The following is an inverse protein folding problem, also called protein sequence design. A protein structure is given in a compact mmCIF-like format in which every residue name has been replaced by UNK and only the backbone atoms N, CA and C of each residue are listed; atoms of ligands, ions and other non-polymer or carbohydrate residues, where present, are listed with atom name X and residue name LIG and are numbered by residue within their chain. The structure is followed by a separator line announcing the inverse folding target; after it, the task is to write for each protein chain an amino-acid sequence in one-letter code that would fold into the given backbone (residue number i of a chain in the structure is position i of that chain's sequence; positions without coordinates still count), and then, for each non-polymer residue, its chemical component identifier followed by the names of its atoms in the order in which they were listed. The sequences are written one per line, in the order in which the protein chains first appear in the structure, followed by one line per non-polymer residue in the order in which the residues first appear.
data_IF_661048890724
#
_entry.id   IF_661048890724
#
_cell.length_a   1.000
_cell.length_b   1.000
_cell.length_c   1.000
_cell.angle_alpha   90.00
_cell.angle_beta   90.00
_cell.angle_gamma   90.00
#
_symmetry.space_group_name_H-M   'P 1'
#
loop_
_entity.id
_entity.type
_entity.pdbx_description
1 polymer ?
#
# COMPACT_ATOMS: atom_id res chain seq x y z
N UNK A 1 -69.13 6.19 3.57
CA UNK A 1 -68.28 4.97 4.60
C UNK A 1 -66.75 5.07 3.55
N UNK A 2 -66.12 5.68 3.54
CA UNK A 2 -64.75 5.83 2.64
C UNK A 2 -63.85 5.51 3.46
N UNK A 3 -62.99 3.75 3.16
CA UNK A 3 -62.04 3.43 4.11
C UNK A 3 -60.71 4.11 3.58
N UNK A 4 -59.78 4.78 4.33
CA UNK A 4 -58.55 4.76 4.07
C UNK A 4 -57.71 3.78 4.25
N UNK A 5 -56.27 3.19 3.14
CA UNK A 5 -55.83 2.39 3.31
C UNK A 5 -54.60 2.87 4.16
N UNK A 6 -53.70 3.09 4.74
CA UNK A 6 -52.62 3.37 5.82
C UNK A 6 -51.60 2.17 4.82
N UNK A 7 -50.68 2.12 4.17
CA UNK A 7 -49.47 2.24 3.39
C UNK A 7 -48.09 2.52 4.55
N UNK A 8 -47.92 1.15 4.84
CA UNK A 8 -46.82 1.50 5.66
C UNK A 8 -45.53 1.41 4.84
N UNK A 9 -44.62 2.95 4.55
CA UNK A 9 -43.28 2.45 4.17
C UNK A 9 -42.15 2.09 5.08
N UNK A 10 -41.62 1.06 4.99
CA UNK A 10 -41.18 0.12 5.27
C UNK A 10 -39.55 0.91 4.73
N UNK A 11 -38.46 1.71 5.32
CA UNK A 11 -37.59 2.53 4.74
C UNK A 11 -36.17 1.63 5.43
N UNK A 12 -36.28 0.79 4.36
CA UNK A 12 -35.07 -0.24 4.74
C UNK A 12 -33.69 0.39 4.39
N UNK A 13 -32.76 0.92 5.32
CA UNK A 13 -31.83 1.63 5.69
C UNK A 13 -30.37 0.42 5.47
N UNK A 14 -30.08 0.39 4.23
CA UNK A 14 -28.81 -0.30 3.46
C UNK A 14 -27.98 0.29 4.55
N UNK A 15 -27.25 -0.40 5.60
CA UNK A 15 -25.78 0.20 5.89
C UNK A 15 -24.56 -0.33 5.04
N UNK A 16 -24.18 0.65 4.85
CA UNK A 16 -22.93 0.32 3.83
C UNK A 16 -22.16 -0.22 4.65
N UNK A 17 -21.66 -1.50 4.44
CA UNK A 17 -20.95 -2.46 5.03
C UNK A 17 -19.52 -1.80 4.50
N UNK A 18 -18.90 -0.80 5.53
CA UNK A 18 -17.91 -0.32 4.89
C UNK A 18 -16.73 -1.39 5.63
N UNK A 19 -15.69 -2.00 4.74
CA UNK A 19 -14.91 -2.76 5.00
C UNK A 19 -13.91 -2.36 5.85
N UNK A 20 -13.67 -3.07 6.81
CA UNK A 20 -12.39 -2.64 7.93
C UNK A 20 -10.90 -2.79 6.99
N UNK A 21 -10.36 -1.49 6.78
CA UNK A 21 -8.78 -1.46 6.21
C UNK A 21 -7.80 -1.73 7.28
N UNK A 22 -7.30 -3.02 6.93
CA UNK A 22 -6.09 -3.53 7.73
C UNK A 22 -4.79 -2.78 8.07
N UNK A 23 -4.90 -1.32 8.46
CA UNK A 23 -3.86 -0.26 8.69
C UNK A 23 -3.32 -0.44 9.95
N UNK A 24 -3.78 -1.20 10.96
CA UNK A 24 -3.40 -1.03 12.04
C UNK A 24 -2.67 -2.30 13.02
N UNK A 25 -2.56 -3.02 12.01
CA UNK A 25 -1.57 -4.06 12.36
C UNK A 25 -0.12 -4.30 12.00
N UNK A 26 0.41 -2.67 11.78
CA UNK A 26 1.63 -2.50 11.45
C UNK A 26 2.65 -1.77 11.63
N UNK A 27 1.73 -1.07 12.49
CA UNK A 27 2.49 0.60 12.97
C UNK A 27 3.46 0.26 14.71
N UNK A 28 4.60 0.30 14.71
CA UNK A 28 5.14 -0.29 16.50
C UNK A 28 5.06 0.82 16.83
N UNK A 29 4.83 2.16 16.93
CA UNK A 29 5.34 3.46 17.27
C UNK A 29 4.01 3.90 17.75
N UNK A 30 4.15 4.11 19.26
CA UNK A 30 3.13 4.73 20.12
C UNK A 30 2.72 5.99 19.60
N UNK A 31 1.83 6.12 19.59
CA UNK A 31 0.91 7.40 19.48
C UNK A 31 0.07 7.19 17.51
N UNK A 32 0.12 5.92 17.22
CA UNK A 32 -0.80 5.88 16.26
C UNK A 32 -1.87 4.97 16.89
N UNK A 33 -3.26 5.48 17.20
CA UNK A 33 -4.47 4.86 16.93
C UNK A 33 -5.30 5.25 16.36
N UNK A 34 -7.13 4.13 15.90
CA UNK A 34 -7.60 4.60 15.43
C UNK A 34 -8.62 5.45 16.68
N UNK A 35 -8.96 7.00 16.12
CA UNK A 35 -10.01 7.31 17.46
C UNK A 35 -11.35 7.53 16.27
N UNK A 36 -12.43 6.09 16.58
CA UNK A 36 -13.57 6.28 15.37
C UNK A 36 -13.39 5.11 14.47
N UNK A 37 -13.63 6.45 12.96
CA UNK A 37 -13.00 5.52 11.92
C UNK A 37 -11.76 6.25 11.34
N UNK A 38 -11.16 7.51 11.98
CA UNK A 38 -10.17 8.17 11.83
C UNK A 38 -9.18 7.73 12.72
N UNK A 39 -7.84 7.86 11.20
CA UNK A 39 -6.04 7.99 12.28
C UNK A 39 -6.04 8.34 13.29
N UNK A 40 -5.63 8.44 14.30
CA UNK A 40 -4.78 9.39 15.21
C UNK A 40 -3.86 9.57 15.13
N UNK A 41 -3.42 10.40 14.36
CA UNK A 41 -1.99 10.59 14.48
C UNK A 41 -1.36 11.81 15.48
N UNK A 42 -0.57 11.37 16.90
CA UNK A 42 -1.30 12.16 17.89
C UNK A 42 -0.22 13.03 17.29
N UNK A 43 1.13 12.75 17.23
CA UNK A 43 2.01 14.01 16.62
C UNK A 43 2.55 14.00 14.93
N UNK A 44 1.25 13.69 13.96
CA UNK A 44 1.43 14.29 12.24
C UNK A 44 -0.22 14.65 12.05
N UNK A 45 -0.96 15.21 13.22
CA UNK A 45 -1.91 15.89 12.86
C UNK A 45 -2.32 16.56 11.66
N UNK A 46 -1.18 17.36 11.42
CA UNK A 46 -0.63 18.53 10.13
C UNK A 46 -0.99 17.57 8.90
N UNK A 47 -0.98 16.03 8.73
CA UNK A 47 -1.28 15.30 7.51
C UNK A 47 -2.47 15.41 7.03
N UNK A 48 -3.50 14.70 8.55
CA UNK A 48 -4.31 14.93 8.29
C UNK A 48 -5.12 16.06 7.98
N UNK A 49 -4.92 17.19 8.31
CA UNK A 49 -5.46 18.85 8.41
C UNK A 49 -4.99 19.38 6.82
N UNK A 50 -3.77 18.86 6.40
CA UNK A 50 -3.51 19.18 4.91
C UNK A 50 -4.42 18.00 3.87
N UNK A 51 -4.81 16.69 4.09
CA UNK A 51 -4.99 15.82 3.19
C UNK A 51 -6.41 16.58 3.41
N UNK A 52 -7.11 16.61 4.60
CA UNK A 52 -8.47 17.14 4.22
C UNK A 52 -8.43 18.82 3.47
N UNK A 53 -7.67 19.47 4.16
CA UNK A 53 -7.53 20.98 2.96
C UNK A 53 -7.63 20.95 1.29
N UNK A 54 -6.90 19.54 1.35
CA UNK A 54 -6.71 19.13 -0.35
C UNK A 54 -7.70 18.14 -0.53
N UNK A 55 -8.54 17.31 0.11
CA UNK A 55 -9.75 17.10 -0.79
C UNK A 55 -8.63 15.78 -0.95
N UNK A 56 -8.21 14.82 0.02
CA UNK A 56 -7.07 13.60 -0.34
C UNK A 56 -7.90 12.62 0.92
N UNK A 57 -8.29 11.24 0.04
CA UNK A 57 -8.23 10.23 0.70
C UNK A 57 -7.21 9.26 0.55
N UNK A 58 -6.19 9.40 2.05
CA UNK A 58 -5.31 8.51 1.98
C UNK A 58 -5.69 7.30 2.58
N UNK A 59 -5.08 6.22 1.36
CA UNK A 59 -5.33 4.42 1.16
C UNK A 59 -4.60 4.18 1.98
N UNK A 60 -2.68 4.36 2.04
CA UNK A 60 -1.54 3.68 2.52
C UNK A 60 -0.48 4.51 3.10
N UNK A 61 0.00 4.49 3.78
CA UNK A 61 1.13 5.45 4.06
C UNK A 61 2.29 4.66 4.97
N UNK A 62 3.52 5.48 4.80
CA UNK A 62 4.45 4.73 6.00
C UNK A 62 5.53 5.76 6.33
N UNK A 63 5.72 5.77 7.39
CA UNK A 63 6.12 6.76 8.34
C UNK A 63 7.95 6.16 8.32
N UNK A 64 8.22 7.14 7.36
CA UNK A 64 9.99 7.47 7.53
C UNK A 64 10.48 7.85 8.98
N UNK A 65 10.38 8.43 9.63
CA UNK A 65 11.26 9.43 10.52
C UNK A 65 9.88 9.87 11.70
N UNK A 66 10.52 10.72 12.36
CA UNK A 66 9.23 11.56 13.35
C UNK A 66 8.40 12.33 12.81
N UNK A 67 8.59 12.85 11.37
CA UNK A 67 8.42 14.27 10.55
C UNK A 67 8.10 13.92 8.72
N UNK A 68 8.62 13.20 8.62
CA UNK A 68 8.26 12.58 7.29
C UNK A 68 7.64 11.40 7.37
N UNK A 69 6.32 11.60 6.24
CA UNK A 69 5.65 10.19 5.60
C UNK A 69 5.45 10.57 3.99
N UNK A 70 5.52 8.99 3.92
CA UNK A 70 4.92 8.76 2.47
C UNK A 70 3.61 8.20 2.86
N UNK A 71 3.10 8.42 1.64
CA UNK A 71 1.40 8.05 1.62
C UNK A 71 1.38 8.12 -0.19
N UNK A 72 0.09 6.77 -0.13
CA UNK A 72 -0.77 6.89 -1.64
C UNK A 72 -1.61 7.62 -0.46
N UNK A 73 -2.50 8.54 -1.77
CA UNK A 73 -3.67 8.98 -1.54
C UNK A 73 -5.14 8.69 -2.95
N UNK A 74 -5.81 8.94 -2.76
CA UNK A 74 -7.06 9.32 -4.07
C UNK A 74 -7.27 11.04 -3.82
N UNK A 75 -7.77 11.36 -5.07
CA UNK A 75 -7.88 12.61 -5.05
C UNK A 75 -9.41 12.70 -6.55
N UNK A 76 -10.02 13.35 -6.96
CA UNK A 76 -10.99 13.69 -7.94
C UNK A 76 -10.16 13.57 -9.36
N UNK A 77 -8.96 13.91 -9.28
CA UNK A 77 -8.25 13.62 -10.42
C UNK A 77 -7.22 12.22 -10.82
N UNK A 78 -7.21 11.36 -9.79
CA UNK A 78 -6.17 10.01 -9.81
C UNK A 78 -6.10 10.22 -8.39
N UNK A 79 -4.88 8.60 -8.41
CA UNK A 79 -4.04 8.43 -7.61
C UNK A 79 -2.60 9.36 -7.47
N UNK A 80 -2.51 9.43 -6.57
CA UNK A 80 -1.07 9.61 -6.37
C UNK A 80 0.11 9.11 -5.02
N UNK A 81 1.13 9.04 -5.17
CA UNK A 81 2.32 8.56 -4.58
C UNK A 81 3.05 10.33 -3.84
N UNK A 82 2.85 10.56 -2.52
CA UNK A 82 3.39 11.87 -1.73
C UNK A 82 4.19 11.51 -0.91
N UNK A 83 4.85 12.95 -0.19
CA UNK A 83 6.16 12.88 0.72
C UNK A 83 5.26 14.19 1.50
N UNK A 84 5.09 14.10 2.77
CA UNK A 84 4.42 15.16 3.52
C UNK A 84 5.41 15.37 4.68
N UNK A 85 5.62 16.25 5.05
CA UNK A 85 6.52 17.06 6.44
C UNK A 85 5.78 17.90 6.69
N UNK A 86 6.26 18.58 7.56
CA UNK A 86 5.20 19.06 8.75
C UNK A 86 5.25 20.85 7.91
N UNK A 87 5.98 20.98 7.06
CA UNK A 87 6.20 22.51 6.20
C UNK A 87 5.27 22.05 4.90
N UNK A 88 5.32 20.97 4.54
CA UNK A 88 4.97 20.82 2.47
C UNK A 88 4.14 19.44 2.65
N UNK A 89 3.41 19.04 1.69
CA UNK A 89 3.58 17.69 0.95
C UNK A 89 3.84 18.20 -0.54
N UNK A 90 4.26 17.43 -0.91
CA UNK A 90 5.04 17.26 -2.53
C UNK A 90 4.18 15.87 -2.68
N UNK A 91 3.88 15.89 -3.96
CA UNK A 91 3.56 15.27 -4.81
C UNK A 91 4.59 14.14 -5.47
N UNK A 92 5.19 13.10 -5.41
CA UNK A 92 6.48 12.67 -5.81
C UNK A 92 6.06 12.28 -7.51
N UNK A 93 4.83 11.40 -7.82
CA UNK A 93 4.15 10.65 -8.57
C UNK A 93 2.35 10.66 -8.48
N UNK A 94 2.04 11.09 -10.04
CA UNK A 94 0.67 10.86 -10.52
C UNK A 94 0.53 9.65 -11.11
N UNK A 95 -0.54 8.94 -11.77
CA UNK A 95 -0.52 8.02 -12.11
C UNK A 95 -0.25 8.53 -14.11
N UNK A 96 0.46 7.27 -14.58
CA UNK A 96 1.38 7.31 -15.77
C UNK A 96 0.76 6.21 -16.36
N UNK A 97 -0.63 6.24 -17.45
CA UNK A 97 -1.11 5.35 -17.80
C UNK A 97 -0.51 4.41 -18.93
N UNK A 98 -0.53 3.35 -18.90
CA UNK A 98 0.18 2.71 -20.63
C UNK A 98 -0.31 1.31 -20.78
N UNK A 99 0.24 1.40 -22.23
CA UNK A 99 -0.48 -0.10 -22.41
C UNK A 99 0.14 -1.48 -22.42
N UNK A 100 1.15 -0.88 -21.89
CA UNK A 100 2.22 -2.29 -21.40
C UNK A 100 1.98 -2.45 -19.63
N UNK A 101 1.15 -3.13 -19.30
CA UNK A 101 0.34 -3.60 -18.37
C UNK A 101 1.76 -3.91 -16.93
N UNK A 102 2.79 -3.74 -17.35
CA UNK A 102 4.08 -3.51 -16.13
C UNK A 102 4.83 -2.36 -15.84
N UNK A 103 4.24 -1.09 -16.93
CA UNK A 103 4.32 0.31 -16.89
C UNK A 103 3.40 0.96 -16.42
N UNK A 104 1.97 0.28 -16.53
CA UNK A 104 0.93 0.92 -16.04
C UNK A 104 1.02 1.04 -14.53
N UNK A 105 1.02 2.81 -14.62
CA UNK A 105 0.58 3.63 -13.56
C UNK A 105 -1.02 4.34 -13.30
N UNK A 106 -1.69 3.43 -12.63
CA UNK A 106 -3.00 3.63 -12.09
C UNK A 106 -3.32 3.12 -11.08
N UNK A 107 -4.33 4.04 -9.84
CA UNK A 107 -4.68 2.92 -8.71
C UNK A 107 -3.60 2.83 -8.03
N UNK A 108 -2.67 4.08 -7.72
CA UNK A 108 -1.63 4.06 -7.01
C UNK A 108 -1.82 3.92 -5.31
N UNK A 109 -1.24 2.61 -4.73
CA UNK A 109 -2.10 2.39 -3.36
C UNK A 109 -0.98 0.98 -2.55
N UNK A 110 -1.13 0.95 -1.47
CA UNK A 110 -0.40 0.07 -0.21
C UNK A 110 1.11 0.86 -0.50
N UNK A 111 1.88 1.35 -0.02
CA UNK A 111 2.70 2.04 0.01
C UNK A 111 3.33 1.21 1.30
N UNK A 112 4.83 0.87 0.77
CA UNK A 112 5.94 0.29 1.96
C UNK A 112 7.20 1.21 1.51
N UNK A 113 8.11 1.15 2.14
CA UNK A 113 9.81 1.53 2.59
C UNK A 113 10.91 0.66 2.72
N UNK A 114 11.50 0.20 1.94
CA UNK A 114 12.73 -0.03 2.85
C UNK A 114 13.78 0.94 3.15
N UNK A 115 13.50 0.66 4.76
CA UNK A 115 14.74 1.75 5.33
C UNK A 115 15.70 2.57 5.05
N UNK A 116 16.62 1.09 5.03
CA UNK A 116 18.01 1.31 4.96
C UNK A 116 18.20 2.02 3.44
N UNK A 117 17.55 2.02 2.05
CA UNK A 117 18.06 2.63 1.03
C UNK A 117 16.84 3.54 0.56
N UNK A 118 15.73 3.74 1.82
CA UNK A 118 14.66 4.47 1.25
C UNK A 118 13.96 4.33 0.27
N UNK A 119 14.44 3.14 -0.58
CA UNK A 119 13.37 3.13 -2.05
C UNK A 119 11.81 2.25 -1.38
N UNK A 120 11.37 3.38 -2.14
CA UNK A 120 10.20 3.67 -2.32
C UNK A 120 9.06 2.30 -2.80
N UNK A 121 8.18 1.44 -2.77
CA UNK A 121 7.70 0.73 -3.45
C UNK A 121 6.04 0.69 -3.21
N UNK A 122 5.14 0.54 -4.03
CA UNK A 122 3.80 0.93 -4.22
C UNK A 122 3.20 -0.09 -5.22
N UNK A 123 1.97 -0.51 -5.37
CA UNK A 123 0.95 -1.30 -6.31
C UNK A 123 0.65 -0.18 -7.12
N UNK A 124 0.08 -0.61 -8.27
CA UNK A 124 -0.79 -0.14 -9.10
C UNK A 124 -1.36 -1.10 -10.06
N UNK A 125 -2.49 -0.72 -10.20
CA UNK A 125 -3.16 -1.92 -11.54
C UNK A 125 -2.78 -1.84 -12.31
N UNK A 126 -2.79 -3.25 -13.21
CA UNK A 126 -1.89 -4.13 -14.17
C UNK A 126 -2.76 -5.19 -14.59
N UNK A 127 -3.49 -6.49 -14.24
CA UNK A 127 -3.92 -7.32 -14.65
C UNK A 127 -5.10 -7.43 -13.85
N UNK A 128 -6.70 -8.30 -14.69
CA UNK A 128 -8.07 -8.79 -14.01
C UNK A 128 -7.05 -9.39 -12.37
N UNK A 129 -6.38 -10.26 -12.44
CA UNK A 129 -6.41 -10.92 -10.76
C UNK A 129 -5.23 -10.55 -10.22
N UNK A 130 -4.70 -9.34 -10.53
CA UNK A 130 -3.53 -8.82 -9.77
C UNK A 130 -3.08 -7.75 -10.28
N UNK A 131 -2.56 -6.97 -9.22
CA UNK A 131 -1.64 -5.26 -9.45
C UNK A 131 -0.25 -5.60 -9.94
N UNK A 132 0.39 -4.27 -10.11
CA UNK A 132 1.60 -4.68 -10.20
C UNK A 132 2.58 -3.72 -9.04
N UNK A 133 3.71 -4.23 -8.53
CA UNK A 133 4.53 -3.90 -7.53
C UNK A 133 5.20 -3.05 -8.15
N UNK A 134 5.72 -1.60 -8.07
CA UNK A 134 6.70 -1.18 -8.62
C UNK A 134 7.64 -0.63 -7.68
N UNK A 135 8.85 -0.43 -7.82
CA UNK A 135 10.18 0.93 -6.84
C UNK A 135 10.09 1.97 -7.70
N UNK A 136 10.40 2.95 -7.18
CA UNK A 136 11.30 4.01 -6.49
C UNK A 136 12.18 4.71 -5.91
N UNK A 137 13.54 4.78 -6.80
CA UNK A 137 14.85 4.61 -5.87
C UNK A 137 14.60 6.52 -4.78
N UNK A 138 15.67 5.95 -3.65
CA UNK A 138 15.54 7.37 -2.99
C UNK A 138 15.88 8.78 -3.86
N UNK A 139 16.95 8.45 -5.06
CA UNK A 139 17.87 9.52 -5.70
C UNK A 139 16.70 9.80 -6.46
N UNK A 140 15.56 9.57 -7.02
CA UNK A 140 14.80 9.98 -8.09
C UNK A 140 13.80 10.76 -7.06
N UNK A 141 13.42 9.81 -5.73
CA UNK A 141 12.73 10.68 -4.95
C UNK A 141 12.55 12.42 -4.64
N UNK A 142 14.21 12.13 -4.55
CA UNK A 142 14.94 13.31 -3.99
C UNK A 142 15.06 14.18 -5.40
N UNK A 143 14.78 13.77 -6.33
CA UNK A 143 14.65 14.56 -7.92
C UNK A 143 13.32 15.44 -7.97
N UNK A 144 12.14 14.31 -7.46
CA UNK A 144 10.87 14.82 -7.29
C UNK A 144 10.50 16.20 -6.34
N UNK A 145 10.94 16.12 -5.58
CA UNK A 145 11.27 16.76 -4.31
C UNK A 145 11.82 18.44 -4.67
N UNK A 146 12.62 18.12 -5.63
CA UNK A 146 13.42 19.14 -6.40
C UNK A 146 12.88 19.53 -7.76
N UNK A 147 11.40 19.29 -7.64
CA UNK A 147 10.85 19.55 -8.90
C UNK A 147 11.22 19.04 -10.27
N UNK A 148 12.31 18.30 -10.10
CA UNK A 148 12.63 17.27 -11.82
C UNK A 148 11.61 16.08 -11.65
N UNK A 149 10.49 15.71 -12.50
CA UNK A 149 9.50 15.31 -12.74
C UNK A 149 10.23 13.89 -12.88
N UNK A 150 8.91 13.00 -11.98
CA UNK A 150 9.42 11.26 -12.28
C UNK A 150 9.29 11.08 -13.70
N UNK A 151 9.16 10.12 -14.40
CA UNK A 151 8.95 9.29 -15.38
C UNK A 151 8.90 8.19 -15.50
N UNK A 152 8.06 7.44 -16.40
CA UNK A 152 8.23 6.52 -16.30
C UNK A 152 9.20 5.33 -16.13
N UNK A 153 10.44 5.54 -16.87
CA UNK A 153 11.61 4.62 -16.96
C UNK A 153 12.57 5.00 -15.72
N UNK A 154 11.87 5.96 -14.75
CA UNK A 154 12.21 5.67 -12.92
C UNK A 154 11.43 4.99 -12.12
N UNK A 155 10.94 4.61 -12.56
CA UNK A 155 10.17 3.40 -12.13
C UNK A 155 10.09 1.87 -12.47
N UNK A 156 10.56 1.15 -11.61
CA UNK A 156 10.78 0.26 -11.91
C UNK A 156 10.21 -1.24 -11.30
N UNK A 157 9.16 -2.28 -12.38
CA UNK A 157 8.30 -3.26 -12.07
C UNK A 157 9.38 -4.00 -11.43
N UNK A 158 8.59 -4.61 -10.57
CA UNK A 158 9.54 -5.66 -9.20
C UNK A 158 8.82 -7.17 -9.77
N UNK A 159 7.61 -7.42 -9.28
CA UNK A 159 6.45 -8.08 -9.76
C UNK A 159 5.36 -8.42 -9.29
N UNK A 160 4.22 -9.02 -10.10
CA UNK A 160 3.15 -8.61 -9.94
C UNK A 160 2.62 -9.39 -8.45
N UNK A 161 1.40 -9.07 -7.76
CA UNK A 161 1.08 -9.24 -6.53
C UNK A 161 -0.56 -8.26 -5.98
N UNK A 162 -1.14 -8.73 -5.17
CA UNK A 162 -2.19 -8.29 -4.49
C UNK A 162 -1.92 -7.45 -3.28
N UNK A 163 -0.87 -7.79 -2.25
CA UNK A 163 -0.52 -7.18 -1.61
C UNK A 163 0.98 -7.48 -1.12
N UNK A 164 2.18 -6.49 -0.72
CA UNK A 164 3.22 -6.95 -0.17
C UNK A 164 3.76 -6.40 1.01
N UNK A 165 4.84 -6.57 1.21
CA UNK A 165 5.62 -6.25 2.55
C UNK A 165 7.13 -6.41 2.21
N UNK A 166 7.76 -5.52 2.97
CA UNK A 166 9.04 -5.30 2.63
C UNK A 166 9.83 -5.66 3.75
N UNK A 167 10.47 -6.84 4.16
CA UNK A 167 11.49 -7.46 4.95
C UNK A 167 12.61 -5.95 5.64
N UNK A 168 12.48 -5.89 6.72
CA UNK A 168 13.39 -4.60 7.10
C UNK A 168 14.93 -5.35 7.65
N UNK A 169 14.93 -6.33 8.10
CA UNK A 169 15.62 -6.93 8.84
C UNK A 169 16.11 -8.68 8.59
N UNK A 170 16.98 -9.45 9.20
CA UNK A 170 17.72 -10.35 9.11
C UNK A 170 18.10 -10.83 7.89
N UNK A 171 18.10 -12.36 7.56
CA UNK A 171 18.70 -12.54 6.05
C UNK A 171 18.43 -12.37 4.77
N UNK A 172 16.80 -11.82 4.63
CA UNK A 172 16.07 -11.26 3.75
C UNK A 172 15.49 -10.23 3.70
N UNK A 173 16.31 -9.11 4.29
CA UNK A 173 16.39 -7.88 4.01
C UNK A 173 16.50 -7.13 3.13
N UNK A 174 15.33 -6.38 2.84
CA UNK A 174 15.18 -5.66 1.52
C UNK A 174 14.57 -6.67 0.39
N UNK A 175 14.02 -7.93 0.47
CA UNK A 175 13.42 -8.94 0.38
C UNK A 175 12.02 -8.82 0.41
N UNK A 176 10.96 -8.97 -0.64
CA UNK A 176 9.55 -8.58 -0.72
C UNK A 176 8.78 -9.95 -0.16
N UNK A 177 8.16 -10.20 0.75
CA UNK A 177 6.77 -10.98 0.97
C UNK A 177 5.72 -10.17 -0.25
N UNK A 178 4.97 -10.93 -1.52
CA UNK A 178 4.17 -10.44 -2.10
C UNK A 178 2.86 -11.52 -2.11
N UNK A 179 1.99 -11.21 -1.64
CA UNK A 179 0.42 -12.12 -2.18
C UNK A 179 -0.01 -12.23 -3.65
N UNK A 180 0.26 -13.29 -4.16
CA UNK A 180 0.18 -13.66 -5.97
C UNK A 180 -0.67 -14.35 -6.07
N UNK A 181 -1.39 -14.26 -7.02
CA UNK A 181 -3.10 -14.91 -7.52
C UNK A 181 -1.96 -16.11 -8.57
N UNK A 182 -2.17 -17.56 -8.03
CA UNK A 182 -1.29 -18.48 -8.85
C UNK A 182 -2.41 -19.60 -9.36
N UNK A 183 -2.37 -20.25 -10.48
CA UNK A 183 -3.01 -20.86 -10.87
C UNK A 183 -3.09 -22.85 -10.64
N UNK A 184 -3.61 -23.62 -10.64
CA UNK A 184 -3.07 -24.80 -10.20
C UNK A 184 -3.12 -25.79 -11.32
N UNK A 185 -2.04 -26.66 -11.72
CA UNK A 185 -2.11 -28.01 -12.59
C UNK A 185 -3.67 -28.57 -12.56
N UNK A 186 -4.44 -28.48 -13.50
CA UNK A 186 -5.51 -29.38 -13.85
C UNK A 186 -6.74 -27.86 -13.23
N UNK A 187 -6.72 -26.70 -12.94
CA UNK A 187 -7.39 -25.76 -12.84
C UNK A 187 -7.65 -25.46 -11.77
N UNK A 188 -8.58 -24.32 -11.09
CA UNK A 188 -8.72 -23.35 -10.37
C UNK A 188 -7.45 -22.82 -9.95
N UNK A 189 -7.49 -21.79 -9.05
CA UNK A 189 -7.12 -20.72 -8.46
C UNK A 189 -6.53 -20.39 -7.60
N UNK A 190 -5.56 -19.55 -6.93
CA UNK A 190 -5.42 -19.70 -5.30
C UNK A 190 -4.35 -18.31 -5.06
N UNK A 191 -4.37 -17.87 -3.79
CA UNK A 191 -3.69 -16.91 -3.23
C UNK A 191 -2.43 -17.14 -2.67
N UNK A 192 -1.39 -17.29 -2.83
CA UNK A 192 -0.29 -17.56 -1.93
C UNK A 192 0.73 -16.42 -1.94
N UNK A 193 1.20 -16.56 -0.41
CA UNK A 193 2.52 -15.41 -0.19
C UNK A 193 3.73 -16.26 -0.79
N UNK A 194 4.58 -15.46 -1.18
CA UNK A 194 6.10 -15.78 -2.13
C UNK A 194 7.02 -15.10 -1.86
N UNK A 195 8.07 -15.52 -1.32
CA UNK A 195 8.98 -14.41 -1.44
C UNK A 195 10.40 -14.05 -2.44
N UNK A 196 9.93 -12.88 -2.26
CA UNK A 196 10.37 -12.35 -4.10
C UNK A 196 11.99 -11.49 -3.54
N UNK A 197 13.20 -11.38 -4.50
CA UNK A 197 14.06 -10.84 -4.17
C UNK A 197 13.92 -9.58 -4.44
N UNK A 198 15.09 -8.60 -4.36
CA UNK A 198 14.71 -6.75 -4.69
C UNK A 198 14.51 -6.75 -6.36
N UNK A 199 15.08 -7.65 -7.04
CA UNK A 199 14.98 -7.56 -8.51
C UNK A 199 14.01 -8.34 -9.25
N UNK A 200 13.04 -9.05 -8.17
CA UNK A 200 11.54 -9.36 -9.00
C UNK A 200 11.55 -11.47 -8.75
N UNK A 201 12.64 -11.72 -9.00
CA UNK A 201 13.15 -13.50 -9.02
C UNK A 201 12.01 -14.03 -7.96
N UNK A 202 10.70 -14.74 -7.80
CA UNK A 202 10.60 -15.51 -7.26
C UNK A 202 11.69 -16.34 -6.48
N UNK A 203 11.46 -16.22 -5.16
CA UNK A 203 12.43 -17.63 -4.74
C UNK A 203 12.16 -18.97 -4.06
N UNK A 204 10.95 -18.60 -3.27
CA UNK A 204 10.00 -19.48 -2.61
C UNK A 204 8.90 -19.86 -2.14
N UNK A 205 7.73 -20.32 -2.15
CA UNK A 205 6.92 -20.19 -1.63
C UNK A 205 6.80 -19.82 0.12
N UNK A 206 5.74 -19.49 0.63
CA UNK A 206 5.73 -19.16 2.19
C UNK A 206 4.50 -20.27 2.47
N UNK A 207 3.33 -19.69 1.92
CA UNK A 207 2.08 -20.41 2.54
C UNK A 207 1.09 -19.84 2.19
N UNK A 208 -0.66 -20.31 2.40
CA UNK A 208 -1.46 -19.72 1.89
C UNK A 208 -2.24 -18.85 2.43
N UNK A 209 -1.61 -18.76 4.03
CA UNK A 209 -1.98 -17.81 5.59
C UNK A 209 -0.88 -17.21 5.61
N UNK A 210 -1.46 -16.04 6.14
CA UNK A 210 -0.67 -14.73 7.29
C UNK A 210 0.07 -15.74 7.81
N UNK A 211 -0.86 -16.31 8.74
CA UNK A 211 0.53 -16.99 9.84
C UNK A 211 1.67 -17.97 8.97
N UNK A 212 1.46 -18.43 8.35
CA UNK A 212 2.61 -18.76 7.62
C UNK A 212 3.98 -17.50 7.03
N UNK A 213 3.29 -16.37 6.73
CA UNK A 213 4.12 -15.13 6.59
C UNK A 213 4.96 -15.37 8.32
N UNK A 214 4.30 -14.76 9.31
CA UNK A 214 4.63 -14.79 10.60
C UNK A 214 5.88 -15.40 11.27
N UNK A 215 4.99 -16.53 11.18
CA UNK A 215 6.04 -18.28 11.16
C UNK A 215 7.97 -18.32 10.33
N UNK A 216 7.67 -17.73 8.95
CA UNK A 216 8.77 -17.17 8.12
C UNK A 216 9.49 -16.06 8.36
N UNK A 217 8.82 -15.19 9.34
CA UNK A 217 9.74 -13.98 9.43
C UNK A 217 10.34 -14.22 10.75
N UNK A 218 9.75 -14.76 12.05
CA UNK A 218 10.27 -15.30 13.41
C UNK A 218 11.49 -16.20 13.22
N UNK A 219 11.56 -17.17 12.13
CA UNK A 219 12.34 -18.61 11.95
C UNK A 219 13.51 -17.50 11.45
N UNK A 220 13.45 -16.80 10.72
CA UNK A 220 14.57 -15.63 9.49
C UNK A 220 15.04 -14.93 10.54
N UNK A 221 14.58 -14.43 11.85
CA UNK A 221 15.25 -13.50 12.14
C UNK A 221 16.55 -14.10 13.32
N UNK A 222 15.81 -15.31 14.09
CA UNK A 222 16.60 -16.61 15.06
C UNK A 222 17.53 -16.89 14.56
N UNK A 223 18.03 -17.56 13.05
CA UNK A 223 19.14 -17.60 12.31
C UNK A 223 20.04 -17.24 12.72
N UNK A 224 20.29 -15.74 12.79
CA UNK A 224 21.35 -14.51 13.28
C UNK A 224 21.57 -14.61 14.56
N UNK A 225 21.12 -15.14 15.47
CA UNK A 225 21.90 -15.59 16.73
C UNK A 225 23.04 -16.56 17.01
N UNK A 226 23.46 -17.08 16.21
CA UNK A 226 24.13 -18.04 16.21
C UNK A 226 25.47 -17.63 15.66
#
# INVERSE_FOLDING_TARGET
MHKEKFYVFILMLLFPTVGLAASCTMSNKKGFHLYGNNLCLSTLNYIDSIASQKQLNINSFRILDNKTVIFAANAKAGSFLMLATPNRIVKILAEIPNKDVKKNIESIRQVDVFLIKKDIYFLSSAWATSGAIHKITWNKIINAVNNIPITIDDIKFVTNGNSFYIIQSGKYQGYIIANKHKYRAGGGSYDIYVLVSPLGKEIKEIGLEKQSVNNFLSLSESDETL
#
